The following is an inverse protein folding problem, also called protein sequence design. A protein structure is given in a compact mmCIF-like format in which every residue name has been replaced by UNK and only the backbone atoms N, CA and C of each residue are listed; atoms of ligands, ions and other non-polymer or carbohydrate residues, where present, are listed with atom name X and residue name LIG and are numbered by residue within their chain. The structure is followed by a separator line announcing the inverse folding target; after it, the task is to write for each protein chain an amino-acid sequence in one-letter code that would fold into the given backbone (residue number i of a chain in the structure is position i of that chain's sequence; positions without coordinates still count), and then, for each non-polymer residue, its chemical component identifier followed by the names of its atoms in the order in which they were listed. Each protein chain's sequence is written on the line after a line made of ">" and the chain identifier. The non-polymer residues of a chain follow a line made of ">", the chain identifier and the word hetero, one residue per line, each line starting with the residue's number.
data_IF_552321847029
#
_entry.id   IF_552321847029
#
_cell.length_a   1.000
_cell.length_b   1.000
_cell.length_c   1.000
_cell.angle_alpha   90.00
_cell.angle_beta   90.00
_cell.angle_gamma   90.00
#
_symmetry.space_group_name_H-M   'P 1'
#
loop_
_entity.id
_entity.type
_entity.pdbx_description
1 polymer ?
#
# COMPACT_ATOMS: atom_id res chain seq x y z
N UNK A 1 8.50 25.21 4.59
CA UNK A 1 7.87 24.40 3.32
C UNK A 1 7.94 23.07 3.73
N UNK A 2 6.89 22.10 3.19
CA UNK A 2 6.92 20.79 2.90
C UNK A 2 7.57 20.61 1.83
N UNK A 3 8.94 19.68 1.96
CA UNK A 3 9.95 19.49 0.80
C UNK A 3 9.12 18.57 -0.20
N UNK A 4 7.99 17.71 0.44
CA UNK A 4 7.25 16.85 -0.84
C UNK A 4 6.04 17.11 -0.14
N UNK A 5 5.65 17.86 -0.99
CA UNK A 5 3.90 17.83 -0.45
C UNK A 5 3.07 16.55 -1.21
N UNK A 6 1.72 16.98 -0.01
CA UNK A 6 0.60 15.87 -0.38
C UNK A 6 0.38 15.99 -2.24
N UNK A 7 0.38 14.32 -2.41
CA UNK A 7 -0.26 14.67 -3.84
C UNK A 7 -1.58 14.76 -4.28
N UNK A 8 -2.11 15.18 -3.54
CA UNK A 8 -3.82 14.99 -3.74
C UNK A 8 -4.38 13.77 -3.46
N UNK A 9 -5.69 14.05 -4.00
CA UNK A 9 -6.93 12.87 -3.89
C UNK A 9 -6.27 10.82 -4.23
N UNK A 10 -6.10 10.12 -3.48
CA UNK A 10 -5.45 8.88 -3.68
C UNK A 10 -7.21 7.89 -3.15
N UNK A 11 -6.69 6.72 -3.63
CA UNK A 11 -7.32 5.46 -3.34
C UNK A 11 -7.93 5.19 -1.96
N UNK A 12 -9.18 5.42 -1.46
CA UNK A 12 -9.10 5.83 -0.21
C UNK A 12 -9.06 4.45 0.67
N UNK A 13 -9.33 2.99 0.25
CA UNK A 13 -8.72 1.39 0.67
C UNK A 13 -6.87 1.98 1.05
N UNK A 14 -6.65 2.42 -0.13
CA UNK A 14 -4.83 2.26 -0.14
C UNK A 14 -4.49 3.04 1.53
N UNK A 15 -5.79 3.57 2.35
CA UNK A 15 -4.86 4.63 3.49
C UNK A 15 -4.84 3.49 4.26
N UNK A 16 -5.69 2.63 4.85
CA UNK A 16 -5.82 0.94 5.12
C UNK A 16 -4.42 0.41 5.68
N UNK A 17 -3.52 0.72 4.80
CA UNK A 17 -2.09 0.02 4.37
C UNK A 17 -0.77 1.66 5.08
N UNK A 18 -1.29 2.49 4.85
CA UNK A 18 -0.40 3.73 5.20
C UNK A 18 0.16 4.06 6.53
N UNK A 19 1.11 4.07 6.66
CA UNK A 19 1.56 4.87 8.15
C UNK A 19 1.05 6.49 7.74
N UNK A 20 1.11 7.09 9.56
CA UNK A 20 1.04 8.49 9.52
C UNK A 20 2.24 9.22 8.73
N UNK A 21 3.31 8.46 9.03
CA UNK A 21 4.48 9.09 7.87
C UNK A 21 4.91 9.22 6.55
N UNK A 22 3.79 8.47 5.95
CA UNK A 22 3.52 8.37 4.31
C UNK A 22 4.18 9.41 3.99
N UNK A 23 5.07 8.77 2.40
CA UNK A 23 4.96 10.13 1.87
C UNK A 23 4.44 9.81 0.80
N UNK A 24 3.12 10.25 0.19
CA UNK A 24 2.22 9.74 -0.87
C UNK A 24 2.20 11.68 -1.41
N UNK A 25 3.41 11.76 -2.56
CA UNK A 25 3.44 13.06 -3.60
C UNK A 25 3.40 13.07 -4.94
N UNK A 26 3.28 14.12 -5.62
CA UNK A 26 3.21 14.18 -7.12
C UNK A 26 3.86 15.57 -7.39
N UNK A 27 4.88 15.67 -8.01
CA UNK A 27 5.70 16.71 -8.20
C UNK A 27 6.26 16.64 -9.78
N UNK A 28 6.82 18.34 -9.96
CA UNK A 28 7.40 18.08 -11.31
C UNK A 28 9.15 17.79 -11.54
N UNK A 29 9.80 17.02 -12.47
CA UNK A 29 10.72 16.48 -12.32
C UNK A 29 11.55 17.75 -12.02
N UNK A 30 12.65 17.86 -11.37
CA UNK A 30 13.50 19.00 -11.20
C UNK A 30 14.83 18.22 -9.90
N UNK A 31 15.52 18.49 -10.35
CA UNK A 31 17.20 18.60 -9.66
C UNK A 31 16.76 18.55 -8.46
N UNK A 32 16.13 19.59 -7.67
CA UNK A 32 15.93 19.89 -6.23
C UNK A 32 15.06 18.84 -5.74
N UNK A 33 14.01 18.40 -6.80
CA UNK A 33 12.72 17.29 -6.11
C UNK A 33 13.61 15.90 -6.30
N UNK A 34 14.01 15.26 -7.08
CA UNK A 34 14.72 14.18 -7.01
C UNK A 34 15.99 14.06 -5.84
N UNK A 35 16.86 14.86 -5.53
CA UNK A 35 17.40 15.27 -4.36
C UNK A 35 16.62 14.96 -3.23
N UNK A 36 15.53 16.18 -2.97
CA UNK A 36 14.80 15.59 -1.69
C UNK A 36 13.85 14.02 -1.33
N UNK A 37 13.90 13.51 -2.51
CA UNK A 37 13.01 12.08 -2.88
C UNK A 37 14.30 11.18 -2.25
N UNK A 38 15.23 11.37 -2.95
CA UNK A 38 16.37 10.57 -2.05
C UNK A 38 16.86 10.65 -1.02
N UNK A 39 17.44 11.73 -0.57
CA UNK A 39 17.34 12.14 0.78
C UNK A 39 16.53 11.30 1.76
N UNK A 40 14.87 11.81 1.05
CA UNK A 40 13.87 10.90 2.34
C UNK A 40 13.90 9.62 2.03
N UNK A 41 14.40 8.87 0.81
CA UNK A 41 14.32 7.54 0.63
C UNK A 41 15.06 7.05 1.64
N UNK A 42 16.61 7.41 1.67
CA UNK A 42 17.45 6.73 2.58
C UNK A 42 17.26 7.24 4.06
N UNK A 43 16.70 8.28 4.38
CA UNK A 43 16.75 8.66 5.83
C UNK A 43 15.23 7.58 6.13
N UNK A 44 14.31 7.08 5.32
CA UNK A 44 13.21 6.42 5.69
C UNK A 44 13.43 4.36 5.91
N UNK A 45 14.45 4.24 5.11
CA UNK A 45 15.31 2.92 5.10
C UNK A 45 15.94 2.94 6.51
N UNK A 46 17.28 3.92 6.55
CA UNK A 46 17.66 3.94 7.76
C UNK A 46 17.10 3.57 9.33
N UNK A 47 15.69 4.26 9.36
CA UNK A 47 14.81 4.70 10.29
C UNK A 47 13.94 3.09 10.05
N UNK A 48 13.83 2.46 9.24
CA UNK A 48 13.15 0.84 8.58
C UNK A 48 14.17 -0.44 9.16
N UNK A 49 15.93 0.00 9.02
CA UNK A 49 17.07 -0.83 9.85
C UNK A 49 17.15 -0.39 10.86
N UNK A 50 17.15 0.54 11.65
CA UNK A 50 17.03 0.95 13.06
C UNK A 50 15.87 -0.23 13.82
N UNK A 51 14.54 -0.06 13.53
CA UNK A 51 13.66 -1.14 13.72
C UNK A 51 13.32 -1.97 13.99
N UNK A 52 14.42 -2.55 12.60
CA UNK A 52 14.77 -3.62 12.63
C UNK A 52 16.02 -4.67 13.50
N UNK A 53 16.95 -3.38 13.80
CA UNK A 53 17.90 -4.61 14.72
C UNK A 53 17.35 -3.88 16.35
N UNK A 54 16.69 -2.86 16.29
CA UNK A 54 15.38 -3.47 17.53
C UNK A 54 14.45 -4.41 17.99
N UNK A 55 13.95 -4.92 16.44
CA UNK A 55 13.08 -6.07 16.55
C UNK A 55 13.02 -7.37 18.01
N UNK A 56 12.28 -7.66 17.99
CA UNK A 56 12.27 -9.32 19.23
C UNK A 56 11.53 -9.96 18.48
N UNK A 57 12.09 -11.17 18.58
CA UNK A 57 11.15 -12.06 17.65
C UNK A 57 10.02 -12.49 18.81
N UNK A 58 9.10 -12.42 17.96
CA UNK A 58 7.66 -13.16 18.61
C UNK A 58 7.87 -14.40 18.79
N UNK A 59 7.19 -14.56 19.80
CA UNK A 59 7.13 -16.73 20.45
C UNK A 59 5.43 -16.92 20.47
N UNK A 60 4.45 -16.22 20.67
CA UNK A 60 3.36 -16.55 20.95
C UNK A 60 3.15 -16.79 19.32
N UNK A 61 2.04 -18.18 19.22
CA UNK A 61 1.84 -18.35 18.16
C UNK A 61 0.58 -17.89 17.35
N UNK A 62 -0.31 -17.08 18.32
CA UNK A 62 -1.23 -16.54 18.27
C UNK A 62 -1.20 -14.73 17.58
N UNK A 63 0.01 -14.46 17.60
CA UNK A 63 0.03 -13.05 17.69
C UNK A 63 1.10 -13.46 15.85
N UNK A 64 2.39 -14.64 16.33
CA UNK A 64 2.39 -15.03 14.95
C UNK A 64 1.51 -15.13 13.45
N UNK A 65 0.55 -16.09 13.96
CA UNK A 65 -0.66 -16.03 13.20
C UNK A 65 -1.37 -14.88 12.28
N UNK A 66 -1.54 -13.72 13.57
CA UNK A 66 -2.37 -12.83 13.42
C UNK A 66 -1.06 -11.56 12.58
N UNK A 67 0.35 -11.86 12.75
CA UNK A 67 1.21 -11.39 11.46
C UNK A 67 0.88 -11.56 10.50
N UNK A 68 0.84 -12.87 10.30
CA UNK A 68 1.16 -13.85 9.19
C UNK A 68 -0.47 -13.80 8.05
N UNK A 69 -1.58 -13.10 8.98
CA UNK A 69 -2.64 -12.95 8.68
C UNK A 69 -2.71 -11.75 8.10
N UNK A 70 -1.93 -10.64 8.49
CA UNK A 70 -1.81 -9.88 8.58
C UNK A 70 -0.53 -9.62 6.77
N UNK A 71 0.09 -9.98 6.91
CA UNK A 71 0.77 -9.89 5.79
C UNK A 71 0.45 -10.21 4.48
N UNK A 72 -0.35 -11.25 4.60
CA UNK A 72 -0.96 -12.45 3.44
C UNK A 72 -1.97 -11.20 3.01
N UNK A 73 -2.75 -10.32 3.83
CA UNK A 73 -4.15 -9.65 3.27
C UNK A 73 -3.44 -8.43 2.76
N UNK A 74 -2.24 -7.66 3.39
CA UNK A 74 -1.58 -6.85 2.27
C UNK A 74 -1.22 -7.23 0.83
N UNK A 75 -0.34 -8.67 0.90
CA UNK A 75 0.02 -8.86 -0.51
C UNK A 75 -1.04 -9.39 -1.23
N UNK A 76 -2.38 -9.97 -0.63
CA UNK A 76 -3.39 -9.47 -1.14
C UNK A 76 -3.74 -8.90 -2.15
N UNK A 77 -3.80 -7.73 -1.20
CA UNK A 77 -4.29 -6.57 -1.77
C UNK A 77 -3.66 -6.16 -3.35
N UNK A 78 -2.26 -5.87 -2.37
CA UNK A 78 -1.50 -5.42 -3.56
C UNK A 78 -1.50 -6.33 -4.56
N UNK A 79 -1.51 -7.28 -5.08
CA UNK A 79 -1.51 -8.32 -5.88
C UNK A 79 -2.37 -7.82 -6.74
N UNK A 80 -3.75 -7.87 -6.29
CA UNK A 80 -4.78 -7.82 -6.98
C UNK A 80 -4.80 -6.06 -7.32
N UNK A 81 -4.73 -5.35 -6.74
CA UNK A 81 -5.09 -3.16 -6.92
C UNK A 81 -4.07 -2.62 -7.03
N UNK A 82 -2.91 -3.24 -7.00
CA UNK A 82 -1.40 -2.52 -7.42
C UNK A 82 -1.72 -1.77 -8.96
N UNK A 83 -1.34 -0.25 -8.80
CA UNK A 83 -1.87 0.55 -9.73
C UNK A 83 -0.67 0.47 -10.52
N UNK A 84 0.04 -0.37 -11.04
CA UNK A 84 1.55 -0.44 -11.40
C UNK A 84 0.78 -1.90 -12.35
N UNK A 85 0.50 -2.19 -12.02
CA UNK A 85 -0.11 -3.90 -12.87
C UNK A 85 -0.76 -3.64 -14.39
N UNK A 86 -1.47 -2.86 -14.97
CA UNK A 86 -1.39 -2.41 -16.19
C UNK A 86 -0.14 -1.60 -17.29
N UNK A 87 0.35 -1.07 -16.39
CA UNK A 87 1.93 -1.09 -17.01
C UNK A 87 2.78 -2.68 -17.19
N UNK A 88 2.74 -3.25 -16.31
CA UNK A 88 3.43 -4.56 -16.66
C UNK A 88 2.70 -5.26 -17.84
N UNK A 89 1.83 -5.51 -17.59
CA UNK A 89 0.65 -6.16 -18.60
C UNK A 89 0.70 -5.36 -19.97
N UNK A 90 1.20 -4.67 -20.07
CA UNK A 90 1.62 -3.65 -21.47
C UNK A 90 2.89 -4.18 -22.11
N UNK A 91 3.97 -4.23 -20.96
CA UNK A 91 5.16 -4.63 -21.18
C UNK A 91 5.65 -5.90 -21.63
N UNK A 92 5.06 -6.71 -20.87
CA UNK A 92 5.55 -7.85 -20.63
C UNK A 92 4.37 -9.32 -21.14
N UNK A 93 3.27 -8.55 -21.60
CA UNK A 93 1.96 -9.44 -22.08
C UNK A 93 0.98 -9.56 -19.94
N UNK A 94 0.45 -10.12 -20.26
CA UNK A 94 -0.60 -10.86 -18.90
C UNK A 94 -0.04 -11.85 -18.45
N UNK A 95 0.37 -13.06 -18.99
CA UNK A 95 0.90 -14.03 -18.34
C UNK A 95 2.09 -13.98 -17.52
N UNK A 96 3.49 -13.07 -18.25
CA UNK A 96 4.35 -12.26 -17.15
C UNK A 96 4.23 -11.51 -16.57
N UNK A 97 2.92 -10.27 -16.67
CA UNK A 97 3.21 -9.73 -15.41
C UNK A 97 2.35 -9.98 -14.42
N UNK A 98 1.23 -11.45 -14.71
CA UNK A 98 1.03 -12.32 -13.38
C UNK A 98 1.59 -13.19 -12.12
N UNK A 99 2.82 -13.57 -13.13
CA UNK A 99 4.05 -14.62 -12.63
C UNK A 99 5.01 -13.32 -11.77
N UNK A 100 5.42 -11.92 -12.29
CA UNK A 100 6.12 -11.39 -12.00
C UNK A 100 5.46 -10.41 -10.55
N UNK A 101 4.01 -10.23 -10.62
CA UNK A 101 3.25 -9.89 -9.76
C UNK A 101 2.80 -10.80 -8.77
N UNK A 102 3.20 -12.22 -8.79
CA UNK A 102 2.57 -12.68 -7.48
C UNK A 102 3.98 -13.78 -7.14
N UNK A 103 4.63 -14.09 -7.78
CA UNK A 103 5.98 -14.63 -7.49
C UNK A 103 7.10 -14.39 -7.58
N UNK A 104 7.40 -12.93 -7.77
CA UNK A 104 8.25 -11.94 -7.15
C UNK A 104 8.25 -10.54 -6.68
N UNK A 105 6.85 -9.57 -6.85
CA UNK A 105 6.66 -8.42 -6.15
C UNK A 105 6.28 -8.93 -5.06
N UNK A 106 4.93 -9.89 -4.79
CA UNK A 106 3.52 -9.81 -3.63
C UNK A 106 4.38 -11.74 -3.54
N UNK A 107 5.00 -12.04 -3.59
CA UNK A 107 5.90 -13.68 -3.23
C UNK A 107 5.69 -13.67 -2.04
N UNK A 108 4.53 -14.78 -1.25
CA UNK A 108 3.89 -14.91 -0.74
C UNK A 108 2.41 -14.75 -0.35
N UNK A 109 1.67 -14.54 -0.90
CA UNK A 109 0.21 -14.13 -1.57
C UNK A 109 -0.48 -15.77 -1.85
N UNK A 110 0.25 -16.92 -2.31
CA UNK A 110 -0.34 -17.88 -2.24
C UNK A 110 0.63 -19.48 -1.21
N UNK A 111 1.26 -18.67 -0.23
CA UNK A 111 1.65 -19.26 0.46
C UNK A 111 1.57 -18.45 2.38
N UNK A 112 1.80 -17.39 1.89
CA UNK A 112 1.33 -16.96 4.01
C UNK A 112 0.13 -17.74 4.21
N UNK A 113 -1.51 -17.65 2.95
CA UNK A 113 -2.49 -18.06 3.70
C UNK A 113 -3.49 -18.30 2.41
N UNK A 114 -4.50 -18.59 2.60
CA UNK A 114 -5.55 -19.36 1.97
C UNK A 114 -6.91 -18.83 1.71
N UNK A 115 -7.16 -17.47 2.31
CA UNK A 115 -7.81 -16.70 2.14
C UNK A 115 -7.78 -15.70 0.60
N UNK A 116 -8.95 -15.59 -0.14
CA UNK A 116 -8.76 -15.35 -1.63
C UNK A 116 -8.97 -13.53 -1.16
N UNK A 117 -8.82 -12.72 -2.16
CA UNK A 117 -9.11 -11.45 -2.35
C UNK A 117 -10.73 -11.01 -1.88
N UNK A 118 -11.47 -11.99 -2.21
CA UNK A 118 -13.19 -11.58 -1.34
C UNK A 118 -13.37 -11.57 -0.30
N UNK A 119 -12.65 -12.52 0.48
CA UNK A 119 -12.58 -12.95 1.78
C UNK A 119 -11.67 -11.82 2.33
N UNK A 120 -11.25 -11.32 2.03
CA UNK A 120 -10.38 -9.68 2.80
C UNK A 120 -11.15 -8.66 2.54
N UNK A 121 -11.76 -8.50 1.47
CA UNK A 121 -12.40 -7.30 0.93
C UNK A 121 -13.49 -7.83 0.22
N UNK A 122 -14.79 -8.20 0.91
CA UNK A 122 -15.81 -8.71 0.21
C UNK A 122 -16.85 -7.54 -0.17
N UNK A 123 -16.26 -5.99 -0.17
CA UNK A 123 -17.03 -5.23 -0.81
C UNK A 123 -16.32 -5.10 -2.31
N UNK A 124 -15.54 -5.54 -2.92
CA UNK A 124 -15.06 -5.37 -4.41
C UNK A 124 -16.28 -6.85 -4.86
N UNK A 125 -17.11 -7.75 -4.37
CA UNK A 125 -17.66 -9.13 -4.95
C UNK A 125 -18.52 -8.60 -5.51
N UNK A 126 -18.65 -8.85 -7.33
CA UNK A 126 -19.54 -8.88 -8.10
C UNK A 126 -20.88 -9.96 -8.04
N UNK A 127 -22.48 -9.36 -8.26
CA UNK A 127 -23.16 -10.86 -8.53
C UNK A 127 -22.80 -12.04 -8.66
N UNK A 128 -21.73 -12.07 -9.96
CA UNK A 128 -21.26 -13.55 -10.60
C UNK A 128 -20.00 -13.84 -9.56
N UNK A 129 -19.67 -13.55 -8.39
CA UNK A 129 -18.73 -13.77 -7.34
C UNK A 129 -17.09 -13.42 -8.35
N UNK A 130 -16.93 -12.67 -9.27
CA UNK A 130 -16.02 -12.06 -9.70
C UNK A 130 -15.65 -10.80 -9.17
N UNK A 131 -14.36 -10.70 -9.16
CA UNK A 131 -13.70 -9.22 -8.39
C UNK A 131 -13.87 -7.92 -8.97
N UNK A 132 -14.41 -7.08 -8.42
CA UNK A 132 -15.13 -5.68 -9.37
C UNK A 132 -13.42 -4.85 -9.84
N UNK A 133 -13.43 -4.75 -11.41
CA UNK A 133 -12.23 -4.09 -12.20
C UNK A 133 -12.29 -3.01 -11.36
N UNK A 134 -12.69 -2.12 -10.59
CA UNK A 134 -12.36 -0.79 -9.66
C UNK A 134 -11.74 -0.83 -9.37
N UNK A 135 -10.61 0.09 -9.11
CA UNK A 135 -9.57 0.22 -8.33
C UNK A 135 -9.86 0.49 -6.92
N UNK A 136 -10.96 1.15 -6.56
CA UNK A 136 -11.83 1.47 -5.18
C UNK A 136 -13.07 1.85 -5.84
N UNK A 137 -13.93 1.26 -4.31
CA UNK A 137 -15.05 0.78 -4.16
C UNK A 137 -15.84 2.14 -3.57
N UNK A 138 -14.91 3.07 -2.96
CA UNK A 138 -15.00 4.33 -2.92
C UNK A 138 -14.96 5.19 -2.91
N UNK A 139 -13.84 5.23 -3.89
CA UNK A 139 -13.46 6.12 -4.76
C UNK A 139 -11.70 6.81 -4.35
N UNK A 140 -11.99 8.05 -4.94
CA UNK A 140 -10.56 8.41 -4.12
C UNK A 140 -10.90 9.54 -3.47
N UNK A 141 -10.52 9.66 -2.23
CA UNK A 141 -10.65 10.84 -1.18
C UNK A 141 -9.37 11.56 -0.54
N UNK A 142 -9.51 12.30 0.48
CA UNK A 142 -8.49 13.22 1.30
C UNK A 142 -7.57 13.66 0.05
N UNK A 143 -8.45 15.37 -0.59
CA UNK A 143 -7.49 15.91 -1.32
C UNK A 143 -6.30 16.73 -0.45
N UNK A 144 -6.18 16.37 0.84
CA UNK A 144 -5.33 17.15 1.70
C UNK A 144 -4.99 15.91 2.78
N UNK A 145 -3.57 15.89 3.72
CA UNK A 145 -2.81 14.88 4.07
C UNK A 145 -4.00 14.66 5.58
N UNK A 146 -4.35 13.26 5.71
CA UNK A 146 -5.64 12.92 6.42
C UNK A 146 -4.84 12.65 7.77
N UNK A 147 -3.63 13.25 8.10
CA UNK A 147 -3.66 13.34 9.55
C UNK A 147 -2.54 14.56 10.04
N UNK A 148 -2.52 14.88 11.07
CA UNK A 148 -2.05 16.00 11.59
C UNK A 148 -0.48 16.10 12.09
N UNK A 149 -0.13 17.08 12.79
CA UNK A 149 1.53 17.15 12.42
C UNK A 149 1.82 16.32 14.28
N UNK A 150 0.69 15.15 14.52
CA UNK A 150 1.43 14.54 15.71
C UNK A 150 0.87 13.45 15.16
N UNK A 151 0.34 12.84 13.95
CA UNK A 151 0.27 11.86 13.12
C UNK A 151 -0.87 11.00 13.78
N UNK A 152 -1.35 12.20 14.01
CA UNK A 152 -3.31 11.29 14.65
C UNK A 152 -3.88 11.66 13.16
N UNK A 153 -4.88 10.55 13.11
CA UNK A 153 -6.21 10.53 11.87
C UNK A 153 -6.75 11.46 11.77
N UNK A 154 -6.83 12.34 10.85
CA UNK A 154 -7.98 13.58 11.23
C UNK A 154 -9.04 14.03 9.55
N UNK A 155 -8.78 12.75 8.92
CA UNK A 155 -9.20 12.50 7.42
C UNK A 155 -10.91 12.70 7.63
N UNK A 156 -11.15 12.25 8.57
CA UNK A 156 -13.44 12.39 8.83
C UNK A 156 -13.77 13.76 9.08
N UNK A 157 -12.38 14.84 9.04
CA UNK A 157 -12.84 15.98 9.96
C UNK A 157 -12.82 17.48 8.85
N UNK A 158 -12.85 16.99 7.65
CA UNK A 158 -12.46 17.76 6.23
C UNK A 158 -13.77 17.80 5.52
N UNK A 159 -15.10 17.09 5.80
CA UNK A 159 -15.85 17.35 4.76
C UNK A 159 -17.19 17.61 5.96
N UNK A 160 -17.18 18.72 6.04
CA UNK A 160 -17.89 19.40 7.01
C UNK A 160 -18.17 21.34 6.92
#
# INVERSE_FOLDING_TARGET
>A
MQLLPWGGKITSESLRFFSPIVIWTVFEPSEANHQALYSAFVDYYMVWLEFMDGAVRESSKEKIDRNREAQHKYLTWRAEKDPGYPLLKKLIGESGAKDLVREFLFEGVGSLGTKSFLEYFAEYAQEDGTVNKKRSMAGKSFGTRPWDAHGLFVGDAVDG
#
